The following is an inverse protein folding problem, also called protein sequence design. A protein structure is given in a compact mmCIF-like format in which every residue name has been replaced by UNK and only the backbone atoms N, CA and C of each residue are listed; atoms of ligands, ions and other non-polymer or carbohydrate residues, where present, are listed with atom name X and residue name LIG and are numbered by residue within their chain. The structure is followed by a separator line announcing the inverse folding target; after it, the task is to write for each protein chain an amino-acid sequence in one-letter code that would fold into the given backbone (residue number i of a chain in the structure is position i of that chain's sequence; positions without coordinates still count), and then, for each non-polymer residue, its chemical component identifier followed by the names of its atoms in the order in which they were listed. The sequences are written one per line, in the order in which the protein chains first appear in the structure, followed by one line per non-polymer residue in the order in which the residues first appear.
data_IF_703569474281
#
_entry.id   IF_703569474281
#
_cell.length_a   1.000
_cell.length_b   1.000
_cell.length_c   1.000
_cell.angle_alpha   90.00
_cell.angle_beta   90.00
_cell.angle_gamma   90.00
#
_symmetry.space_group_name_H-M   'P 1'
#
loop_
_entity.id
_entity.type
_entity.pdbx_description
1 polymer ?
#
# COMPACT_ATOMS: atom_id res chain seq x y z
N UNK A 1 -7.01 12.39 32.58
CA UNK A 1 -7.41 12.08 30.95
C UNK A 1 -6.51 10.98 31.25
N UNK A 2 -7.45 10.32 30.38
CA UNK A 2 -6.80 8.43 30.11
C UNK A 2 -6.04 8.58 29.05
N UNK A 3 -4.82 7.65 29.12
CA UNK A 3 -4.19 7.82 28.03
C UNK A 3 -4.75 6.59 26.53
N UNK A 4 -5.04 6.93 25.38
CA UNK A 4 -5.34 6.21 24.01
C UNK A 4 -5.22 4.65 24.11
N UNK A 5 -5.32 4.31 23.43
CA UNK A 5 -4.73 2.63 23.52
C UNK A 5 -4.82 2.48 21.83
N UNK A 6 -4.04 1.20 21.30
CA UNK A 6 -3.45 0.52 20.43
C UNK A 6 -4.90 -0.50 20.59
N UNK A 7 -6.10 -0.41 19.90
CA UNK A 7 -7.39 -1.77 20.27
C UNK A 7 -7.07 -2.88 18.99
N UNK A 8 -6.61 -1.96 17.55
CA UNK A 8 -6.59 -3.58 16.55
C UNK A 8 -5.43 -2.57 15.59
N UNK A 9 -4.37 -3.79 14.87
CA UNK A 9 -4.02 -3.79 13.88
C UNK A 9 -3.97 -4.46 12.57
N UNK A 10 -3.80 -4.30 11.63
CA UNK A 10 -3.93 -5.02 10.01
C UNK A 10 -2.80 -4.32 9.59
N UNK A 11 -2.52 -5.34 8.38
CA UNK A 11 -1.19 -5.43 7.53
C UNK A 11 -1.45 -6.46 6.54
N UNK A 12 -0.94 -5.53 5.13
CA UNK A 12 -1.12 -6.13 3.72
C UNK A 12 0.30 -6.11 3.24
N UNK A 13 0.58 -7.41 2.79
CA UNK A 13 1.76 -6.96 0.97
C UNK A 13 0.77 -7.48 -0.17
N UNK A 14 1.30 -6.66 -1.46
CA UNK A 14 1.16 -6.80 -2.22
C UNK A 14 2.31 -7.61 -3.22
N UNK A 15 2.09 -8.60 -3.89
CA UNK A 15 3.50 -9.27 -4.64
C UNK A 15 3.31 -8.14 -5.98
N UNK A 16 3.99 -7.96 -6.56
CA UNK A 16 3.88 -6.48 -7.87
C UNK A 16 4.85 -6.72 -8.39
N UNK A 17 5.92 -7.83 -8.97
CA UNK A 17 6.67 -8.11 -9.84
C UNK A 17 6.59 -7.12 -11.28
N UNK A 18 5.41 -7.76 -11.97
CA UNK A 18 5.40 -6.77 -13.07
C UNK A 18 5.41 -5.15 -12.93
N UNK A 19 4.92 -4.69 -11.93
CA UNK A 19 4.90 -3.49 -11.35
C UNK A 19 6.02 -3.07 -10.99
N UNK A 20 6.55 -3.41 -10.48
CA UNK A 20 8.07 -3.20 -10.35
C UNK A 20 8.84 -3.07 -11.49
N UNK A 21 8.53 -3.46 -12.32
CA UNK A 21 9.53 -3.65 -13.84
C UNK A 21 8.70 -2.53 -14.54
N UNK A 22 7.11 -2.48 -14.79
CA UNK A 22 6.97 -1.11 -15.72
C UNK A 22 6.72 0.31 -14.82
N UNK A 23 6.68 0.50 -13.37
CA UNK A 23 6.19 1.58 -12.65
C UNK A 23 7.25 1.98 -11.44
N UNK A 24 8.36 0.54 -11.33
CA UNK A 24 9.21 1.03 -10.38
C UNK A 24 9.85 2.53 -10.68
N UNK A 25 10.54 3.28 -9.76
CA UNK A 25 10.83 4.64 -9.97
C UNK A 25 12.29 4.00 -10.61
N UNK A 26 13.10 2.96 -10.35
CA UNK A 26 14.48 2.80 -10.51
C UNK A 26 14.22 1.96 -12.09
N UNK A 27 13.61 1.06 -12.09
CA UNK A 27 13.52 0.67 -13.73
C UNK A 27 12.74 1.80 -14.73
N UNK A 28 12.12 2.43 -14.21
CA UNK A 28 11.47 3.48 -14.98
C UNK A 28 12.41 4.43 -15.44
N UNK A 29 13.10 5.39 -14.60
CA UNK A 29 14.44 6.23 -14.65
C UNK A 29 15.50 5.70 -15.69
N UNK A 30 15.72 3.97 -15.18
CA UNK A 30 17.02 3.28 -16.22
C UNK A 30 16.35 3.30 -17.46
N UNK A 31 15.03 3.19 -18.24
CA UNK A 31 14.58 2.30 -19.53
C UNK A 31 14.36 3.84 -20.01
N UNK A 32 14.14 5.34 -19.25
CA UNK A 32 14.55 6.48 -20.03
C UNK A 32 15.85 6.83 -20.49
N UNK A 33 16.93 6.48 -19.76
CA UNK A 33 18.46 6.48 -20.12
C UNK A 33 18.73 5.48 -21.25
N UNK A 34 18.76 4.42 -20.49
CA UNK A 34 19.33 2.80 -21.08
C UNK A 34 18.33 2.14 -21.43
N UNK A 35 17.09 1.92 -22.62
CA UNK A 35 16.57 1.02 -22.66
C UNK A 35 17.00 -0.55 -22.87
N UNK A 36 18.25 -0.75 -23.09
CA UNK A 36 18.71 -2.13 -23.47
C UNK A 36 19.71 -2.50 -21.97
N UNK A 37 19.77 -1.66 -21.11
CA UNK A 37 20.90 -1.78 -20.11
C UNK A 37 20.20 -3.51 -19.53
N UNK A 38 21.93 -4.05 -19.71
CA UNK A 38 22.23 -4.91 -18.40
C UNK A 38 21.21 -5.80 -17.29
N UNK A 39 21.02 -4.49 -17.23
CA UNK A 39 19.69 -4.49 -15.36
C UNK A 39 18.46 -5.41 -16.05
N UNK A 40 18.25 -4.34 -16.82
CA UNK A 40 16.70 -4.53 -17.29
C UNK A 40 16.09 -5.65 -18.11
N UNK A 41 17.62 -6.54 -18.87
CA UNK A 41 17.43 -7.36 -19.93
C UNK A 41 17.43 -8.96 -19.00
N UNK A 42 17.90 -8.43 -17.37
CA UNK A 42 17.64 -9.52 -16.99
C UNK A 42 17.09 -9.52 -15.62
N UNK A 43 16.40 -8.74 -15.32
CA UNK A 43 15.64 -8.31 -14.41
C UNK A 43 14.53 -9.47 -14.45
N UNK A 44 13.48 -9.80 -14.79
CA UNK A 44 12.91 -10.66 -14.54
C UNK A 44 12.98 -11.88 -14.51
N UNK A 45 14.47 -12.25 -14.77
CA UNK A 45 15.27 -13.65 -14.77
C UNK A 45 15.11 -13.94 -13.29
N UNK A 46 15.08 -12.47 -12.21
CA UNK A 46 14.96 -12.42 -10.99
C UNK A 46 13.50 -12.78 -9.92
N UNK A 47 12.37 -12.50 -10.71
CA UNK A 47 11.52 -12.88 -9.98
C UNK A 47 11.00 -13.92 -9.48
N UNK A 48 9.98 -13.78 -8.22
CA UNK A 48 10.27 -14.15 -7.35
C UNK A 48 8.63 -14.59 -7.34
N UNK A 49 7.99 -16.18 -7.69
CA UNK A 49 6.47 -16.97 -7.59
C UNK A 49 6.08 -16.43 -6.33
N UNK A 50 4.67 -16.18 -6.68
CA UNK A 50 3.62 -15.67 -5.48
C UNK A 50 3.75 -16.21 -3.96
N UNK A 51 4.01 -17.85 -4.35
CA UNK A 51 4.33 -18.85 -3.32
C UNK A 51 6.19 -18.71 -2.59
N UNK A 52 6.79 -17.84 -3.09
CA UNK A 52 8.19 -17.56 -2.93
C UNK A 52 8.45 -16.63 -2.16
N UNK A 53 7.54 -15.68 -2.30
CA UNK A 53 7.08 -14.43 -1.67
C UNK A 53 6.37 -14.38 -0.41
N UNK A 54 5.50 -15.43 -0.24
CA UNK A 54 4.23 -15.90 0.66
C UNK A 54 5.60 -16.76 1.73
N UNK A 55 6.27 -17.90 1.14
CA UNK A 55 7.63 -17.95 1.88
C UNK A 55 8.57 -17.67 2.86
N UNK A 56 8.68 -16.18 2.24
CA UNK A 56 9.82 -15.56 2.76
C UNK A 56 9.74 -14.84 4.38
N UNK A 57 10.65 -15.55 5.09
CA UNK A 57 10.63 -15.50 6.23
C UNK A 57 9.94 -13.68 7.25
N UNK A 58 10.66 -12.94 6.81
CA UNK A 58 9.92 -11.55 6.82
C UNK A 58 8.56 -11.11 6.33
N UNK A 59 8.15 -11.44 5.42
CA UNK A 59 6.71 -11.50 4.93
C UNK A 59 5.82 -12.08 6.15
N UNK A 60 6.21 -13.15 6.34
CA UNK A 60 5.68 -14.09 7.44
C UNK A 60 5.32 -13.19 8.95
N UNK A 61 6.45 -12.70 9.35
CA UNK A 61 6.80 -11.77 10.29
C UNK A 61 5.75 -10.75 10.27
N UNK A 62 5.42 -9.88 9.08
CA UNK A 62 4.81 -8.59 8.72
C UNK A 62 3.33 -9.04 9.05
N UNK A 63 2.88 -10.38 8.15
CA UNK A 63 1.87 -10.49 8.74
C UNK A 63 1.24 -11.24 9.60
N UNK A 64 2.00 -11.69 10.59
CA UNK A 64 1.83 -11.71 11.89
C UNK A 64 1.73 -13.10 12.37
N UNK A 65 2.11 -14.25 10.73
CA UNK A 65 2.20 -15.87 11.41
C UNK A 65 3.73 -16.32 12.15
N UNK A 66 4.66 -15.12 12.08
CA UNK A 66 5.90 -15.05 12.57
C UNK A 66 6.17 -13.87 14.18
N UNK A 67 6.94 -14.47 15.07
CA UNK A 67 7.44 -12.78 15.53
C UNK A 67 8.28 -12.65 14.89
N UNK A 68 9.04 -11.27 15.33
CA UNK A 68 10.09 -10.53 14.76
C UNK A 68 11.61 -11.27 15.10
N UNK A 69 11.08 -12.02 16.65
CA UNK A 69 12.53 -12.95 17.27
C UNK A 69 12.74 -14.17 16.83
N UNK A 70 11.80 -14.72 16.32
CA UNK A 70 11.09 -15.97 15.65
C UNK A 70 12.76 -15.97 14.20
N UNK A 71 12.95 -14.87 13.67
CA UNK A 71 13.84 -14.82 12.55
C UNK A 71 14.83 -14.63 12.99
N UNK A 72 15.60 -14.62 14.51
CA UNK A 72 17.08 -15.08 15.10
C UNK A 72 17.29 -16.66 15.10
N UNK A 73 16.21 -17.14 14.48
CA UNK A 73 16.43 -18.85 14.89
C UNK A 73 16.53 -19.61 12.89
N UNK A 74 16.38 -18.86 12.16
CA UNK A 74 15.67 -19.27 10.96
C UNK A 74 17.90 -18.38 10.00
N UNK A 75 18.13 -19.33 9.69
CA UNK A 75 19.66 -19.09 9.12
C UNK A 75 19.60 -18.33 7.66
N UNK A 76 20.55 -16.81 7.76
CA UNK A 76 20.49 -16.14 6.79
C UNK A 76 21.62 -16.80 5.68
N UNK A 77 21.43 -16.81 4.40
CA UNK A 77 19.92 -15.48 4.10
C UNK A 77 19.04 -15.94 4.26
N UNK A 78 17.23 -15.11 4.09
CA UNK A 78 16.19 -15.58 4.56
C UNK A 78 15.84 -16.34 3.30
N UNK A 79 15.90 -15.64 2.26
CA UNK A 79 15.38 -16.10 1.13
C UNK A 79 15.96 -17.52 0.02
N UNK A 80 16.90 -18.27 0.97
CA UNK A 80 17.31 -19.69 1.17
C UNK A 80 16.54 -20.23 2.32
N UNK A 81 16.24 -20.15 2.85
CA UNK A 81 15.51 -20.59 4.00
C UNK A 81 14.14 -20.31 4.42
N UNK A 82 13.27 -20.44 3.79
CA UNK A 82 11.62 -20.33 2.94
C UNK A 82 11.32 -21.28 4.14
N UNK A 83 10.12 -20.26 4.88
CA UNK A 83 9.09 -20.97 6.36
C UNK A 83 8.26 -22.12 5.53
N UNK A 84 8.40 -23.27 5.79
CA UNK A 84 7.39 -24.34 5.21
C UNK A 84 6.03 -23.96 6.05
N UNK A 85 5.41 -24.55 5.20
CA UNK A 85 3.54 -24.44 4.79
C UNK A 85 3.24 -23.37 5.02
N UNK A 86 3.97 -21.85 4.97
CA UNK A 86 3.89 -20.42 5.08
C UNK A 86 2.51 -20.46 4.17
N UNK A 87 1.54 -19.76 4.50
CA UNK A 87 -0.05 -19.37 4.09
C UNK A 87 -0.20 -17.50 3.90
N UNK A 88 -0.64 -17.49 3.31
CA UNK A 88 -1.00 -16.08 2.77
C UNK A 88 -1.58 -14.99 3.59
N UNK A 89 -2.85 -15.58 4.32
CA UNK A 89 -3.14 -15.34 5.45
C UNK A 89 -2.29 -15.63 6.77
N UNK A 90 -2.73 -14.13 7.48
CA UNK A 90 -1.67 -14.18 8.74
C UNK A 90 -2.57 -13.58 10.09
N UNK A 91 -2.41 -13.71 11.28
CA UNK A 91 -3.42 -13.30 12.25
C UNK A 91 -3.30 -11.78 11.78
N UNK A 92 -2.63 -11.05 11.46
CA UNK A 92 -2.15 -9.74 11.33
C UNK A 92 -2.57 -9.10 10.22
N UNK A 93 -2.63 -10.22 9.59
CA UNK A 93 -2.64 -9.66 7.82
C UNK A 93 -3.00 -10.48 6.93
N UNK A 94 -2.65 -10.30 5.66
CA UNK A 94 -2.65 -10.96 4.45
C UNK A 94 -1.90 -10.48 3.52
N UNK A 95 -1.30 -11.50 2.30
CA UNK A 95 -0.54 -11.29 1.14
C UNK A 95 -1.80 -11.20 -0.26
N UNK A 96 -1.26 -10.81 -1.16
CA UNK A 96 -2.46 -10.89 -2.12
C UNK A 96 -1.25 -10.61 -3.62
N UNK A 97 -1.77 -11.54 -4.24
CA UNK A 97 -1.17 -11.56 -6.22
C UNK A 97 -1.49 -10.17 -6.64
N UNK A 98 -0.71 -9.92 -7.87
CA UNK A 98 -0.70 -8.63 -8.60
C UNK A 98 -2.36 -8.69 -9.52
N UNK A 99 -2.75 -9.74 -9.79
CA UNK A 99 -3.99 -9.99 -10.62
C UNK A 99 -4.98 -10.03 -10.01
N UNK A 100 -5.15 -10.33 -8.60
CA UNK A 100 -6.14 -10.13 -7.61
C UNK A 100 -6.15 -8.14 -7.23
N UNK A 101 -4.94 -7.98 -7.55
CA UNK A 101 -5.09 -6.35 -7.10
C UNK A 101 -4.88 -5.63 -7.97
N UNK A 102 -5.07 -5.80 -9.24
CA UNK A 102 -5.09 -5.05 -10.35
C UNK A 102 -7.24 -4.70 -10.81
N UNK A 103 -7.86 -6.45 -10.19
CA UNK A 103 -9.13 -6.10 -9.92
C UNK A 103 -9.55 -5.42 -8.63
N UNK A 104 -8.92 -4.66 -7.90
CA UNK A 104 -9.03 -3.70 -6.62
C UNK A 104 -8.90 -2.76 -6.93
N UNK A 105 -7.64 -2.72 -7.96
CA UNK A 105 -7.41 -1.27 -8.17
C UNK A 105 -8.45 -0.51 -9.13
N UNK A 106 -9.26 -1.63 -10.25
CA UNK A 106 -10.12 -1.33 -10.73
C UNK A 106 -11.69 -1.18 -10.10
N UNK A 107 -12.21 -2.01 -8.74
CA UNK A 107 -13.26 -1.85 -8.18
C UNK A 107 -13.28 -0.25 -7.31
N UNK A 108 -11.83 0.19 -6.95
CA UNK A 108 -11.72 1.29 -5.73
C UNK A 108 -11.88 2.41 -6.50
N UNK A 109 -12.10 2.51 -8.05
CA UNK A 109 -11.85 3.44 -9.29
C UNK A 109 -13.06 4.11 -9.34
N UNK A 110 -13.32 4.57 -8.87
CA UNK A 110 -14.70 6.17 -9.09
C UNK A 110 -14.91 6.49 -10.31
N UNK A 111 -13.39 6.57 -11.31
CA UNK A 111 -13.58 7.33 -12.49
C UNK A 111 -13.11 6.79 -13.50
N UNK A 112 -13.33 5.51 -13.41
CA UNK A 112 -13.23 4.18 -14.62
C UNK A 112 -11.93 4.67 -15.32
N UNK A 113 -10.85 4.89 -14.26
CA UNK A 113 -9.71 5.18 -15.29
C UNK A 113 -9.07 4.29 -15.62
N UNK A 114 -9.30 3.15 -15.14
CA UNK A 114 -8.76 1.62 -15.17
C UNK A 114 -9.52 0.92 -16.08
N UNK A 115 -9.06 0.66 -17.00
CA UNK A 115 -9.53 -0.39 -18.13
C UNK A 115 -8.67 -1.81 -17.86
N UNK A 116 -9.52 -2.73 -18.03
CA UNK A 116 -8.66 -4.03 -18.07
C UNK A 116 -9.27 -5.14 -19.17
N UNK A 117 -8.39 -6.10 -19.32
CA UNK A 117 -9.19 -7.15 -20.62
C UNK A 117 -10.00 -8.07 -20.21
N UNK A 118 -11.34 -7.78 -20.67
CA UNK A 118 -12.60 -8.73 -20.40
C UNK A 118 -11.97 -9.94 -19.39
N UNK A 119 -11.19 -11.02 -20.18
CA UNK A 119 -11.40 -12.40 -19.40
C UNK A 119 -10.26 -12.38 -18.53
N UNK A 120 -9.28 -11.08 -18.23
CA UNK A 120 -8.92 -10.38 -17.30
C UNK A 120 -9.19 -10.40 -15.72
N UNK A 121 -10.29 -9.44 -16.44
CA UNK A 121 -11.50 -8.81 -15.39
C UNK A 121 -12.35 -9.61 -14.44
N UNK A 122 -12.81 -10.66 -15.47
CA UNK A 122 -14.07 -11.69 -14.94
C UNK A 122 -12.75 -12.62 -13.90
N UNK A 123 -11.76 -13.25 -14.59
CA UNK A 123 -10.93 -14.10 -13.40
C UNK A 123 -10.44 -12.96 -12.60
N UNK A 124 -10.16 -12.12 -11.93
CA UNK A 124 -9.96 -11.02 -10.89
C UNK A 124 -11.54 -10.71 -10.51
N UNK A 125 -12.60 -10.95 -10.79
CA UNK A 125 -13.76 -10.48 -10.32
C UNK A 125 -13.67 -11.52 -9.62
N UNK A 126 -14.01 -12.87 -10.07
CA UNK A 126 -14.48 -13.99 -9.51
C UNK A 126 -13.33 -14.55 -8.07
N UNK A 127 -12.51 -13.88 -7.82
CA UNK A 127 -11.71 -13.74 -6.94
C UNK A 127 -12.20 -13.28 -5.65
N UNK A 128 -12.06 -11.94 -6.02
CA UNK A 128 -12.65 -10.77 -5.61
C UNK A 128 -13.48 -10.93 -4.44
N UNK A 129 -14.64 -11.20 -5.42
CA UNK A 129 -15.80 -11.36 -4.96
C UNK A 129 -16.12 -12.79 -3.63
N UNK A 130 -15.32 -13.49 -3.95
CA UNK A 130 -15.04 -14.49 -2.99
C UNK A 130 -14.44 -14.57 -1.71
N UNK A 131 -13.30 -13.16 -1.34
CA UNK A 131 -12.29 -12.79 -0.58
C UNK A 131 -13.19 -12.03 0.44
N UNK A 132 -12.93 -12.80 1.82
CA UNK A 132 -13.66 -13.05 3.02
C UNK A 132 -13.75 -11.39 3.26
N UNK A 133 -12.81 -10.86 3.66
CA UNK A 133 -12.48 -8.79 3.65
C UNK A 133 -13.04 -8.25 2.24
N UNK A 134 -13.54 -8.29 1.40
CA UNK A 134 -13.19 -7.35 -0.09
C UNK A 134 -14.50 -7.68 -0.59
N UNK A 135 -15.43 -8.85 -0.41
CA UNK A 135 -16.12 -9.64 -1.70
C UNK A 135 -17.03 -8.92 -1.10
N UNK A 136 -17.79 -8.28 0.23
CA UNK A 136 -19.01 -7.91 0.31
C UNK A 136 -19.02 -5.76 0.22
N UNK A 137 -17.36 -5.66 -0.31
CA UNK A 137 -17.61 -4.59 -0.55
C UNK A 137 -17.98 -3.90 -1.68
N UNK A 138 -19.43 -2.61 -1.50
CA UNK A 138 -20.37 -2.07 -2.60
C UNK A 138 -19.29 -1.92 -3.88
N UNK A 139 -17.79 -1.59 -3.84
CA UNK A 139 -17.19 -1.06 -4.70
C UNK A 139 -16.76 -2.64 -6.00
N UNK A 140 -16.86 -4.00 -5.50
CA UNK A 140 -17.10 -4.87 -6.10
C UNK A 140 -17.91 -4.59 -7.45
N UNK A 141 -18.77 -4.36 -7.64
CA UNK A 141 -19.88 -4.57 -8.39
C UNK A 141 -18.90 -3.73 -9.58
N UNK A 142 -18.13 -2.43 -9.35
CA UNK A 142 -17.36 -1.92 -10.50
C UNK A 142 -16.82 -2.92 -11.56
N UNK A 143 -16.64 -4.26 -11.24
CA UNK A 143 -15.96 -5.17 -11.62
C UNK A 143 -16.79 -6.13 -12.62
N UNK A 144 -18.23 -6.11 -12.41
CA UNK A 144 -19.49 -6.78 -13.10
C UNK A 144 -19.42 -6.12 -14.88
N UNK A 145 -18.73 -4.87 -15.20
CA UNK A 145 -18.69 -4.38 -15.88
C UNK A 145 -17.70 -3.22 -16.53
N UNK A 146 -17.50 -3.00 -18.23
CA UNK A 146 -16.56 -1.83 -17.95
C UNK A 146 -15.24 -2.57 -18.66
N UNK A 147 -15.15 -3.70 -19.11
CA UNK A 147 -14.03 -4.32 -20.04
C UNK A 147 -13.80 -3.82 -20.64
N UNK A 148 -12.63 -3.91 -21.49
CA UNK A 148 -12.46 -2.99 -22.99
C UNK A 148 -11.60 -4.53 -23.74
N UNK A 149 -11.79 -4.31 -24.86
CA UNK A 149 -11.13 -5.21 -25.52
C UNK A 149 -9.62 -4.95 -25.69
N UNK A 150 -8.61 -5.98 -25.97
CA UNK A 150 -7.48 -6.03 -25.78
C UNK A 150 -6.92 -4.16 -27.08
N UNK A 151 -7.28 -4.63 -29.01
CA UNK A 151 -6.86 -3.84 -29.20
C UNK A 151 -7.20 -2.29 -28.70
N UNK A 152 -8.45 -1.94 -27.95
CA UNK A 152 -8.50 -0.06 -27.46
C UNK A 152 -7.33 -0.06 -26.50
N UNK A 153 -6.88 -1.50 -25.39
CA UNK A 153 -6.26 -0.74 -24.68
C UNK A 153 -5.08 -0.55 -25.26
N UNK A 154 -4.63 -1.58 -26.34
CA UNK A 154 -3.30 -1.36 -27.56
C UNK A 154 -2.92 -0.21 -27.62
N UNK A 155 -4.29 0.93 -28.33
CA UNK A 155 -4.55 2.29 -28.85
C UNK A 155 -4.19 3.32 -27.67
N UNK A 156 -4.76 2.88 -26.65
CA UNK A 156 -4.79 3.92 -25.34
C UNK A 156 -3.28 4.01 -25.01
N UNK A 157 -2.72 2.76 -24.78
CA UNK A 157 -1.21 2.70 -24.27
C UNK A 157 -0.19 3.84 -25.50
N UNK A 158 -0.12 2.95 -26.77
CA UNK A 158 0.82 3.43 -27.48
C UNK A 158 0.30 5.21 -28.11
N UNK A 159 -0.81 5.42 -28.05
CA UNK A 159 -1.53 6.60 -29.06
C UNK A 159 -1.70 7.92 -27.77
N UNK A 160 -2.52 6.93 -27.08
CA UNK A 160 -3.25 8.62 -26.28
C UNK A 160 -2.64 8.49 -25.19
N UNK A 161 -1.39 7.25 -24.78
CA UNK A 161 -0.47 8.12 -22.93
C UNK A 161 -0.81 7.18 -21.99
N UNK A 162 -1.73 6.78 -22.34
CA UNK A 162 -2.29 5.38 -20.75
C UNK A 162 -1.26 4.72 -20.38
N UNK A 163 -0.85 4.73 -19.05
CA UNK A 163 -0.05 4.27 -18.38
C UNK A 163 -0.28 2.91 -18.17
N UNK A 164 0.26 2.01 -18.90
CA UNK A 164 0.35 0.23 -19.09
C UNK A 164 0.21 -0.53 -17.71
N UNK A 165 -0.65 -1.43 -17.88
CA UNK A 165 -0.62 -3.00 -16.67
C UNK A 165 -0.35 -3.91 -17.18
N UNK A 166 0.83 -4.53 -17.33
CA UNK A 166 1.17 -5.57 -17.31
C UNK A 166 1.24 -7.07 -16.12
N UNK A 167 0.72 -7.82 -16.75
CA UNK A 167 0.57 -9.75 -15.89
C UNK A 167 1.27 -10.56 -16.89
N UNK A 168 2.44 -11.56 -16.13
CA UNK A 168 3.27 -12.37 -16.69
C UNK A 168 3.83 -11.63 -17.93
N UNK A 169 3.95 -10.57 -18.26
CA UNK A 169 4.52 -10.10 -19.62
C UNK A 169 3.45 -9.64 -20.71
N UNK A 170 2.02 -9.97 -20.26
CA UNK A 170 1.26 -9.48 -21.48
C UNK A 170 0.24 -8.56 -20.94
N UNK A 171 -0.12 -7.69 -21.92
CA UNK A 171 -0.55 -6.03 -21.56
C UNK A 171 -2.19 -6.46 -21.27
N UNK A 172 -2.32 -6.31 -19.77
CA UNK A 172 -3.36 -6.98 -19.27
C UNK A 172 -4.99 -5.83 -19.60
N UNK A 173 -4.17 -4.41 -19.65
CA UNK A 173 -4.81 -3.02 -19.06
C UNK A 173 -3.95 -1.86 -19.16
N UNK A 174 -4.69 -1.12 -18.70
CA UNK A 174 -4.29 0.71 -18.75
C UNK A 174 -4.96 1.13 -17.88
N UNK A 175 -4.06 2.42 -17.35
CA UNK A 175 -5.09 3.08 -16.50
C UNK A 175 -4.83 4.97 -17.38
N UNK A 176 -5.81 5.45 -17.25
CA UNK A 176 -5.98 6.82 -18.53
C UNK A 176 -5.49 7.61 -17.49
N UNK A 177 -5.10 8.66 -17.99
CA UNK A 177 -5.12 9.96 -17.55
C UNK A 177 -6.69 10.65 -17.17
N UNK A 178 -6.63 11.56 -15.80
CA UNK A 178 -7.80 11.90 -15.54
C UNK A 178 -7.93 13.56 -15.84
N UNK A 179 -6.87 13.81 -17.05
CA UNK A 179 -6.99 15.01 -17.26
C UNK A 179 -5.46 15.71 -18.43
N UNK A 180 -6.29 16.48 -19.39
CA UNK A 180 -5.80 16.34 -20.55
C UNK A 180 -4.41 17.39 -20.91
N UNK A 181 -4.08 17.95 -19.33
CA UNK A 181 -3.05 19.05 -19.59
C UNK A 181 -2.79 19.04 -17.99
N UNK A 182 -3.43 18.35 -17.09
CA UNK A 182 -2.97 18.82 -15.84
C UNK A 182 -1.72 17.78 -15.56
N UNK A 183 -0.40 17.82 -15.10
CA UNK A 183 0.16 17.38 -14.52
C UNK A 183 0.23 16.38 -13.58
N UNK A 184 -0.41 16.28 -12.55
CA UNK A 184 -1.47 15.54 -11.60
C UNK A 184 -2.15 15.29 -11.80
N UNK A 185 -2.60 15.36 -13.02
CA UNK A 185 -3.99 14.19 -13.32
C UNK A 185 -3.81 13.70 -14.41
N UNK A 186 -1.83 13.00 -14.97
CA UNK A 186 -1.53 12.06 -15.55
C UNK A 186 -1.59 10.90 -15.37
N UNK A 187 -1.34 10.07 -16.32
CA UNK A 187 -1.93 8.41 -16.29
C UNK A 187 -1.03 7.84 -15.22
N UNK A 188 0.36 8.47 -15.40
CA UNK A 188 1.08 8.10 -14.01
C UNK A 188 1.06 8.33 -12.47
N UNK A 189 0.63 9.24 -13.05
CA UNK A 189 0.23 9.66 -11.22
C UNK A 189 -1.24 9.45 -10.76
N UNK A 190 -2.55 9.37 -11.72
CA UNK A 190 -3.02 8.62 -11.32
C UNK A 190 -3.16 6.85 -10.95
N UNK A 191 -2.01 5.89 -11.89
CA UNK A 191 -1.44 4.98 -11.27
C UNK A 191 -1.16 4.96 -10.24
N UNK A 192 0.10 5.66 -9.45
CA UNK A 192 0.96 5.65 -8.11
C UNK A 192 -0.53 6.09 -6.61
N UNK A 193 -1.59 6.93 -8.30
CA UNK A 193 -2.43 7.04 -6.55
C UNK A 193 -3.46 5.90 -6.32
N UNK A 194 -3.69 5.33 -7.49
CA UNK A 194 -4.76 4.19 -7.48
C UNK A 194 -4.10 3.16 -6.53
N UNK A 195 -2.80 2.68 -7.00
CA UNK A 195 -1.66 1.86 -6.08
C UNK A 195 -1.71 1.88 -4.96
N UNK A 196 -1.59 3.51 -4.31
CA UNK A 196 -1.68 3.46 -2.80
C UNK A 196 -3.07 3.52 -2.28
N UNK A 197 -4.62 3.74 -2.95
CA UNK A 197 -5.68 3.78 -2.79
C UNK A 197 -6.20 2.32 -2.30
N UNK A 198 -5.89 1.46 -3.45
CA UNK A 198 -6.27 0.17 -3.64
C UNK A 198 -5.92 -0.47 -2.29
N UNK A 199 -4.04 -0.48 -2.09
CA UNK A 199 -3.44 -1.25 -1.11
C UNK A 199 -4.48 -0.68 0.16
N UNK A 200 -4.08 0.90 0.32
CA UNK A 200 -4.65 1.30 1.92
C UNK A 200 -6.12 0.70 1.93
N UNK A 201 -7.54 0.72 1.15
CA UNK A 201 -8.73 0.08 1.44
C UNK A 201 -8.20 -1.73 1.75
N UNK A 202 -7.46 -2.27 0.93
CA UNK A 202 -7.53 -3.49 1.08
C UNK A 202 -7.19 -3.40 2.56
N UNK A 203 -6.27 -3.22 3.25
CA UNK A 203 -5.66 -3.30 5.10
C UNK A 203 -6.77 -2.96 5.23
N UNK A 204 -7.39 -1.53 5.55
CA UNK A 204 -8.90 -1.47 6.34
C UNK A 204 -9.61 -2.43 5.97
N UNK A 205 -9.94 -2.81 4.78
CA UNK A 205 -11.25 -3.62 5.33
C UNK A 205 -10.55 -5.22 5.57
N UNK A 206 -8.90 -5.75 5.56
CA UNK A 206 -8.89 -6.77 6.47
C UNK A 206 -8.56 -6.17 7.86
N UNK A 207 -8.23 -4.27 8.44
CA UNK A 207 -8.72 -4.35 9.55
C UNK A 207 -10.35 -4.51 10.45
N UNK A 208 -11.02 -4.28 9.35
CA UNK A 208 -12.59 -4.34 10.12
C UNK A 208 -12.92 -6.14 9.83
N UNK A 209 -12.33 -6.90 8.98
CA UNK A 209 -12.58 -8.30 9.31
C UNK A 209 -12.19 -8.72 10.13
N UNK A 210 -10.88 -8.11 10.92
CA UNK A 210 -10.05 -9.08 11.23
C UNK A 210 -10.31 -8.42 13.08
N UNK A 211 -10.67 -7.95 13.74
CA UNK A 211 -10.91 -7.31 14.46
C UNK A 211 -12.86 -6.90 14.81
N UNK A 212 -13.02 -6.43 16.41
CA UNK A 212 -14.09 -6.13 16.18
C UNK A 212 -14.83 -4.60 15.88
N UNK A 213 -13.78 -3.95 15.24
CA UNK A 213 -14.19 -2.75 14.91
C UNK A 213 -15.30 -2.33 13.75
N UNK A 214 -16.70 -1.67 14.23
CA UNK A 214 -17.19 -1.78 12.89
C UNK A 214 -17.01 -0.19 12.04
N UNK A 215 -17.28 -0.37 10.60
CA UNK A 215 -16.68 0.81 9.76
C UNK A 215 -17.62 2.22 10.31
N UNK A 216 -18.80 2.19 10.66
CA UNK A 216 -19.68 3.14 11.38
C UNK A 216 -19.37 3.79 12.63
N UNK A 217 -18.30 2.97 13.30
CA UNK A 217 -17.92 3.53 14.39
C UNK A 217 -16.41 4.38 14.39
N UNK A 218 -15.84 4.28 13.49
CA UNK A 218 -14.66 5.22 13.30
C UNK A 218 -15.29 6.83 13.13
N UNK A 219 -14.70 7.68 13.39
CA UNK A 219 -15.20 9.16 13.66
C UNK A 219 -14.38 9.68 12.77
N UNK A 220 -12.71 9.28 12.83
CA UNK A 220 -11.75 9.98 12.06
C UNK A 220 -10.50 8.84 11.56
N UNK A 221 -10.40 9.32 10.33
CA UNK A 221 -8.82 8.62 9.73
C UNK A 221 -7.86 9.54 8.90
N UNK A 222 -6.61 8.87 9.29
CA UNK A 222 -5.91 9.60 8.74
C UNK A 222 -4.70 8.73 8.13
N UNK A 223 -4.96 9.16 6.53
CA UNK A 223 -3.96 8.50 6.20
C UNK A 223 -2.90 9.08 5.43
N UNK A 224 -1.42 8.14 5.53
CA UNK A 224 -0.28 8.67 5.71
C UNK A 224 0.96 8.23 5.02
N UNK A 225 0.59 7.38 3.55
CA UNK A 225 1.33 6.91 2.63
C UNK A 225 1.80 8.20 2.47
N UNK A 226 3.14 7.92 1.31
CA UNK A 226 3.97 8.94 0.24
C UNK A 226 2.99 9.72 -0.51
N UNK A 227 1.67 8.89 -0.90
CA UNK A 227 1.15 9.92 -2.40
C UNK A 227 0.44 10.87 -2.29
N UNK A 228 0.49 11.74 -2.72
CA UNK A 228 -0.37 13.28 -2.40
C UNK A 228 -1.21 13.73 -3.98
N UNK A 229 -2.48 13.45 -3.58
CA UNK A 229 -3.78 13.29 -4.73
C UNK A 229 -3.82 15.15 -4.70
N UNK A 230 -4.66 15.56 -5.76
CA UNK A 230 -4.83 16.74 -6.46
C UNK A 230 -4.85 16.81 -7.87
N UNK A 231 -5.39 17.90 -7.64
CA UNK A 231 -4.95 18.54 -9.27
C UNK A 231 -4.05 20.29 -8.98
N UNK A 232 -3.82 20.67 -10.06
CA UNK A 232 -2.93 21.29 -10.89
C UNK A 232 -3.44 23.01 -9.57
N UNK A 233 -4.93 22.89 -9.42
CA UNK A 233 -5.46 24.14 -8.23
C UNK A 233 -4.96 24.03 -6.87
N UNK A 234 -4.76 22.36 -6.79
CA UNK A 234 -5.18 21.94 -4.86
C UNK A 234 -4.21 21.07 -5.25
N UNK A 235 -2.63 21.20 -5.39
CA UNK A 235 -1.95 19.90 -5.47
C UNK A 235 -1.50 19.36 -4.01
N UNK A 236 -1.74 18.02 -3.36
CA UNK A 236 -1.73 18.04 -2.43
C UNK A 236 -3.10 17.98 -1.65
N UNK A 237 -4.09 18.81 -2.11
CA UNK A 237 -5.18 19.30 -1.67
C UNK A 237 -6.21 18.26 -1.46
N UNK A 238 -6.22 16.93 -2.17
CA UNK A 238 -6.73 16.21 -2.54
C UNK A 238 -7.57 15.14 -0.98
N UNK A 239 -8.07 14.18 -0.90
CA UNK A 239 -8.04 13.35 0.71
C UNK A 239 -8.06 11.99 0.30
N UNK A 240 -7.05 11.31 0.04
CA UNK A 240 -6.88 9.99 0.09
C UNK A 240 -7.76 9.43 1.65
N UNK A 241 -7.72 9.81 2.82
CA UNK A 241 -8.05 8.86 3.89
C UNK A 241 -10.14 9.12 3.34
N UNK A 242 -10.23 9.98 3.09
CA UNK A 242 -11.79 10.16 2.38
C UNK A 242 -12.16 8.89 1.45
N UNK A 243 -11.60 9.39 0.47
CA UNK A 243 -11.62 8.09 -0.50
C UNK A 243 -11.68 6.76 -0.25
N UNK A 244 -10.63 6.42 0.39
CA UNK A 244 -10.19 5.06 0.98
C UNK A 244 -11.70 5.03 2.21
N UNK A 245 -12.06 5.54 3.19
CA UNK A 245 -13.10 5.82 4.19
C UNK A 245 -14.62 5.59 3.69
N UNK A 246 -14.29 6.12 2.11
CA UNK A 246 -16.07 5.84 1.37
C UNK A 246 -15.93 4.30 0.77
N UNK A 247 -14.87 3.91 0.47
CA UNK A 247 -14.82 2.24 -0.19
C UNK A 247 -14.87 1.15 0.69
N UNK A 248 -14.77 1.48 2.31
CA UNK A 248 -14.59 0.80 3.15
C UNK A 248 -15.87 0.79 4.29
N UNK A 249 -16.88 1.99 3.78
CA UNK A 249 -18.22 2.58 4.51
C UNK A 249 -17.96 3.19 5.99
N UNK A 250 -16.73 3.58 5.92
CA UNK A 250 -16.73 4.73 7.27
C UNK A 250 -17.46 5.83 7.09
N UNK A 251 -18.88 5.61 6.79
CA UNK A 251 -19.98 6.54 6.72
C UNK A 251 -19.86 7.93 7.89
N UNK A 252 -19.69 7.02 8.92
CA UNK A 252 -19.39 8.64 9.80
C UNK A 252 -18.06 9.20 10.15
N UNK A 253 -17.48 8.89 9.42
CA UNK A 253 -15.89 9.56 9.69
C UNK A 253 -15.65 10.77 8.68
N UNK A 254 -14.87 11.46 9.12
CA UNK A 254 -14.23 12.73 8.06
C UNK A 254 -12.75 12.02 8.62
N UNK A 255 -11.89 13.04 7.80
CA UNK A 255 -10.44 12.27 7.44
C UNK A 255 -9.29 13.29 7.09
N UNK A 256 -8.07 13.09 7.10
CA UNK A 256 -7.52 14.10 6.93
C UNK A 256 -5.97 12.85 5.87
N UNK A 257 -4.72 13.74 5.11
CA UNK A 257 -3.95 13.19 5.06
C UNK A 257 -2.83 13.92 5.94
N UNK A 258 -1.71 13.09 5.93
CA UNK A 258 -0.49 13.50 6.79
C UNK A 258 0.48 12.86 6.19
N UNK A 259 1.67 13.84 5.31
CA UNK A 259 2.47 13.86 4.81
C UNK A 259 3.87 14.02 5.64
N UNK A 260 5.08 13.06 5.38
CA UNK A 260 6.25 13.32 6.12
C UNK A 260 7.24 12.27 5.38
N UNK A 261 7.12 12.07 4.07
CA UNK A 261 8.03 10.75 3.89
C UNK A 261 7.67 9.64 4.58
N UNK A 262 9.09 8.79 4.83
CA UNK A 262 9.10 7.24 5.37
C UNK A 262 8.51 7.41 7.08
N UNK A 263 8.28 9.09 7.73
CA UNK A 263 7.92 9.06 9.23
C UNK A 263 7.01 9.69 9.12
N UNK A 264 5.76 9.61 7.73
CA UNK A 264 4.54 9.89 7.87
C UNK A 264 3.69 9.16 9.27
N UNK A 265 4.20 7.33 9.05
CA UNK A 265 3.11 6.97 10.09
C UNK A 265 3.78 7.02 11.51
N UNK A 266 4.72 7.57 12.26
CA UNK A 266 4.97 8.41 13.08
C UNK A 266 4.09 9.70 13.85
N UNK A 267 4.29 10.28 12.86
CA UNK A 267 3.28 11.62 12.55
C UNK A 267 1.77 11.12 12.91
N UNK A 268 1.16 10.36 12.03
CA UNK A 268 -0.36 9.85 11.89
C UNK A 268 -0.43 9.56 13.17
N UNK A 269 -0.07 8.70 14.04
CA UNK A 269 0.35 8.16 15.25
C UNK A 269 -0.07 8.63 16.35
N UNK A 270 1.01 9.68 16.43
CA UNK A 270 1.04 11.04 17.58
C UNK A 270 -0.39 11.70 17.15
N UNK A 271 -0.66 12.07 16.09
CA UNK A 271 -1.86 13.13 15.71
C UNK A 271 -3.06 12.26 16.27
N UNK A 272 -3.43 10.34 15.65
CA UNK A 272 -4.58 10.18 15.94
C UNK A 272 -4.79 9.81 17.72
N UNK A 273 -3.43 9.79 18.65
CA UNK A 273 -3.21 9.60 19.62
C UNK A 273 -3.78 10.70 20.86
N UNK A 274 -3.53 12.29 20.08
CA UNK A 274 -3.94 12.98 20.41
C UNK A 274 -5.23 13.54 20.77
N UNK A 275 -5.69 13.01 19.06
CA UNK A 275 -7.28 13.37 19.01
C UNK A 275 -8.08 12.49 19.76
N UNK A 276 -7.56 11.19 20.31
CA UNK A 276 -8.45 10.38 20.90
C UNK A 276 -8.18 11.00 22.35
N UNK A 277 -6.89 11.49 22.87
CA UNK A 277 -6.83 11.81 24.46
C UNK A 277 -7.56 13.11 25.03
N UNK A 278 -7.52 14.31 23.76
CA UNK A 278 -8.70 15.17 23.84
C UNK A 278 -10.09 14.96 23.97
N UNK A 279 -10.61 13.97 23.61
CA UNK A 279 -12.00 13.88 23.74
C UNK A 279 -12.52 13.90 22.44
N UNK A 280 -12.06 14.06 21.48
CA UNK A 280 -12.58 14.78 20.19
C UNK A 280 -13.22 13.59 19.72
N UNK A 281 -12.43 12.62 19.30
CA UNK A 281 -12.70 11.37 18.83
C UNK A 281 -13.16 10.28 19.33
N UNK A 282 -13.59 9.22 19.40
CA UNK A 282 -13.34 8.01 20.68
C UNK A 282 -12.69 6.63 19.30
N UNK A 283 -12.43 6.90 18.36
CA UNK A 283 -12.18 5.64 17.34
C UNK A 283 -11.59 6.71 16.47
N UNK A 284 -10.58 6.32 15.87
CA UNK A 284 -9.50 6.83 15.06
C UNK A 284 -8.37 5.52 14.40
N UNK A 285 -8.32 5.80 13.02
CA UNK A 285 -7.92 5.16 12.09
C UNK A 285 -6.55 5.77 11.53
N UNK A 286 -5.61 4.62 11.70
CA UNK A 286 -4.56 5.74 10.77
C UNK A 286 -4.23 4.57 10.09
N UNK A 287 -3.92 5.17 8.43
CA UNK A 287 -4.00 4.22 7.39
C UNK A 287 -2.71 4.10 6.51
N UNK A 288 -2.30 3.49 5.81
CA UNK A 288 -1.20 4.02 4.53
C UNK A 288 -1.29 2.86 3.54
N UNK A 289 -1.41 2.73 2.11
CA UNK A 289 -0.93 2.59 1.45
C UNK A 289 0.54 1.81 0.87
N UNK A 290 0.74 1.55 -0.26
CA UNK A 290 1.86 1.42 -0.68
C UNK A 290 2.18 1.97 -1.91
N UNK A 291 3.57 2.61 -2.49
CA UNK A 291 3.43 3.13 -3.53
C UNK A 291 4.50 2.67 -4.34
N UNK A 292 3.88 2.23 -5.66
CA UNK A 292 4.48 1.92 -6.61
C UNK A 292 6.01 1.84 -7.26
N UNK A 293 6.58 3.89 -6.76
CA UNK A 293 7.66 4.29 -7.28
C UNK A 293 8.77 3.57 -6.17
N UNK A 294 8.37 3.37 -5.39
CA UNK A 294 9.19 2.29 -4.30
C UNK A 294 9.94 1.04 -4.56
N UNK A 295 9.31 0.24 -5.62
CA UNK A 295 9.07 -1.20 -6.00
C UNK A 295 10.78 -1.16 -6.38
N UNK A 296 11.05 -2.24 -6.09
CA UNK A 296 12.46 -2.41 -6.57
C UNK A 296 13.77 -1.51 -6.36
N UNK A 297 13.80 -0.30 -5.60
CA UNK A 297 14.50 0.62 -5.24
C UNK A 297 16.45 -0.16 -5.26
N UNK A 298 16.44 -1.09 -5.04
CA UNK A 298 17.80 -1.71 -4.83
C UNK A 298 17.96 -3.08 -5.91
N UNK A 299 17.06 -2.89 -7.02
CA UNK A 299 16.91 -4.28 -7.39
C UNK A 299 18.37 -4.14 -8.51
N UNK A 300 19.05 -2.96 -8.64
CA UNK A 300 20.23 -3.20 -9.30
C UNK A 300 21.23 -4.01 -8.88
N UNK A 301 21.60 -3.73 -7.57
CA UNK A 301 22.07 -4.79 -6.56
C UNK A 301 21.85 -6.06 -6.26
N UNK A 302 20.14 -6.46 -6.34
CA UNK A 302 19.94 -7.60 -6.57
C UNK A 302 20.39 -8.51 -7.24
N UNK A 303 19.88 -8.07 -9.30
CA UNK A 303 20.56 -8.32 -10.16
C UNK A 303 22.15 -8.58 -9.91
N UNK A 304 23.19 -7.77 -9.69
CA UNK A 304 24.70 -7.91 -9.85
C UNK A 304 25.02 -8.85 -8.68
N UNK A 305 24.32 -9.36 -7.23
CA UNK A 305 24.34 -10.63 -6.82
C UNK A 305 24.02 -11.47 -7.01
N UNK A 306 23.29 -11.24 -7.85
CA UNK A 306 22.58 -12.63 -7.79
C UNK A 306 21.21 -13.18 -7.30
N UNK A 307 20.97 -12.39 -6.98
CA UNK A 307 19.71 -12.37 -5.62
C UNK A 307 18.33 -12.53 -6.34
N UNK A 308 17.12 -12.91 -5.73
CA UNK A 308 15.98 -12.82 -6.11
C UNK A 308 14.71 -11.39 -5.44
N UNK A 309 14.33 -10.57 -6.28
CA UNK A 309 13.92 -9.39 -6.07
C UNK A 309 13.91 -9.63 -5.28
N UNK A 310 13.72 -8.72 -3.84
CA UNK A 310 13.16 -9.04 -2.40
C UNK A 310 11.99 -7.49 -2.41
N UNK A 311 12.22 -6.49 -3.33
CA UNK A 311 11.47 -5.70 -2.95
C UNK A 311 10.55 -5.31 -3.81
N UNK A 312 9.81 -6.82 -4.16
CA UNK A 312 8.71 -6.75 -5.61
C UNK A 312 7.55 -6.53 -4.20
N UNK A 313 7.10 -6.31 -3.24
CA UNK A 313 6.33 -6.02 -2.29
C UNK A 313 5.30 -4.35 -2.26
N UNK A 314 4.53 -4.40 -2.22
CA UNK A 314 3.77 -2.96 -1.56
C UNK A 314 3.51 -3.54 -0.52
N UNK A 315 3.95 -2.72 0.63
CA UNK A 315 3.43 -2.45 1.82
C UNK A 315 2.18 -1.61 2.68
N UNK A 316 1.09 -2.24 2.81
CA UNK A 316 0.38 -1.24 3.45
C UNK A 316 -0.08 -1.73 5.08
N UNK A 317 -0.65 -0.84 5.76
CA UNK A 317 -0.89 -0.87 7.03
C UNK A 317 -1.94 -0.29 7.62
N UNK A 318 -2.94 -0.94 8.81
CA UNK A 318 -3.96 0.13 9.66
C UNK A 318 -3.88 -0.04 10.95
N UNK A 319 -4.40 1.01 11.32
CA UNK A 319 -3.87 0.81 13.18
C UNK A 319 -5.45 0.93 13.69
N UNK A 320 -6.06 0.74 14.68
CA UNK A 320 -7.36 1.61 15.38
C UNK A 320 -6.31 2.20 16.63
N UNK A 321 -6.96 3.02 16.92
CA UNK A 321 -6.56 4.13 18.56
C UNK A 321 -8.20 4.10 18.59
N UNK A 322 -8.10 3.85 20.22
CA UNK A 322 -9.21 4.27 20.68
C UNK A 322 -9.01 4.85 22.27
N UNK A 323 -10.17 5.22 22.57
CA UNK A 323 -10.54 5.39 24.22
C UNK A 323 -10.28 4.14 24.77
N UNK A 324 -9.54 4.46 25.94
CA UNK A 324 -8.85 3.63 27.14
C UNK A 324 -10.15 2.68 27.64
N UNK A 325 -9.95 1.38 27.15
CA UNK A 325 -10.88 0.47 27.96
C UNK A 325 -10.40 -0.42 28.96
N UNK A 326 -9.32 -0.32 29.72
CA UNK A 326 -8.68 -0.65 30.53
C UNK A 326 -7.64 -1.80 30.42
N UNK A 327 -7.30 -2.71 29.11
CA UNK A 327 -7.35 -3.80 28.92
C UNK A 327 -5.99 -3.68 28.05
N UNK A 328 -6.50 -2.52 26.94
CA UNK A 328 -5.66 -2.75 25.57
C UNK A 328 -4.34 -2.05 26.18
N UNK A 329 -3.23 -2.28 25.10
CA UNK A 329 -2.07 -1.45 25.37
C UNK A 329 -2.14 -0.22 25.28
N UNK A 330 -1.23 0.44 26.11
CA UNK A 330 -1.53 2.21 26.02
C UNK A 330 -0.80 2.79 25.35
N UNK A 331 -0.90 3.97 24.77
CA UNK A 331 -0.07 4.61 23.99
C UNK A 331 0.43 5.74 24.90
N UNK A 332 1.63 5.84 25.31
CA UNK A 332 2.30 6.88 26.34
C UNK A 332 2.81 7.94 25.69
N UNK A 333 1.53 9.20 25.63
CA UNK A 333 1.65 10.30 25.04
C UNK A 333 2.24 11.43 25.79
N UNK A 334 2.48 11.12 26.93
CA UNK A 334 3.56 11.91 27.85
C UNK A 334 5.18 11.32 27.54
N UNK A 335 5.26 10.71 26.89
CA UNK A 335 7.10 10.59 26.66
C UNK A 335 7.25 10.54 24.90
N UNK A 336 6.42 11.59 24.10
CA UNK A 336 6.55 11.41 22.73
C UNK A 336 8.16 12.51 22.78
N UNK A 337 8.95 11.62 21.61
CA UNK A 337 10.16 12.33 21.59
C UNK A 337 9.63 13.32 20.22
N UNK A 338 11.14 14.18 20.20
CA UNK A 338 10.62 15.25 19.19
C UNK A 338 12.14 15.63 18.82
N UNK A 339 12.77 14.78 17.23
CA UNK A 339 13.78 15.76 16.86
C UNK A 339 13.39 17.29 15.97
N UNK A 340 14.09 18.75 16.76
CA UNK A 340 13.67 19.77 16.82
C UNK A 340 14.39 20.25 15.44
N UNK A 341 13.51 21.04 14.77
CA UNK A 341 14.19 21.40 12.88
C UNK A 341 15.49 22.34 13.73
N UNK A 342 15.72 22.53 15.17
CA UNK A 342 17.21 23.56 15.45
C UNK A 342 18.28 22.44 15.77
N UNK A 343 18.08 20.99 15.65
CA UNK A 343 18.81 20.38 15.83
C UNK A 343 19.99 19.62 14.96
N UNK A 344 19.22 20.18 13.77
CA UNK A 344 20.16 19.62 12.28
C UNK A 344 19.68 18.34 12.10
N UNK A 345 20.76 18.08 10.69
CA UNK A 345 20.49 16.94 9.90
C UNK A 345 21.95 15.83 9.93
N UNK A 346 22.79 16.09 10.66
CA UNK A 346 23.65 14.93 10.63
C UNK A 346 22.97 13.79 11.68
N UNK A 347 23.80 12.55 11.18
CA UNK A 347 23.33 11.41 11.73
C UNK A 347 23.38 11.33 13.59
N UNK A 348 24.73 12.28 13.85
CA UNK A 348 25.30 12.68 15.18
C UNK A 348 23.99 13.53 15.88
N UNK A 349 23.89 14.65 15.27
CA UNK A 349 23.10 15.42 15.97
C UNK A 349 21.72 15.08 16.18
N UNK A 350 21.20 14.15 15.02
CA UNK A 350 19.79 13.20 15.25
C UNK A 350 20.19 12.52 16.34
N UNK A 351 20.97 11.58 16.48
CA UNK A 351 21.42 10.61 17.53
C UNK A 351 20.85 11.54 18.68
N UNK A 352 22.21 12.56 19.13
CA UNK A 352 21.86 13.25 20.21
C UNK A 352 20.07 13.84 21.02
N UNK A 353 19.52 14.45 19.69
CA UNK A 353 18.60 14.95 19.91
C UNK A 353 17.52 14.10 20.39
N UNK A 354 17.37 13.10 19.73
CA UNK A 354 16.57 11.85 20.18
C UNK A 354 16.74 10.74 21.13
N UNK A 355 18.09 10.63 21.81
CA UNK A 355 18.38 9.99 22.60
C UNK A 355 19.36 10.55 23.99
N UNK A 356 19.61 11.31 23.60
CA UNK A 356 20.60 12.15 24.97
C UNK A 356 19.95 13.55 25.64
N UNK A 357 19.06 14.25 24.62
CA UNK A 357 18.53 15.53 25.24
C UNK A 357 16.97 14.94 25.21
#
# INVERSE_FOLDING_TARGET
MSFPILKGAAYALVQANDMLFYQGSTQTSERRVNPNSEHLLNLTKHYRSFEEAVAYPPNQVYIGNLQPRDLNAIPRPWYENPVKDAKREGKHGEMMPLDEFYGLMKAVDTFELVLLEDGFQKAAAAKLHTHKALGSLPAMARLEKGYAEADLIQELVEVQGAEPMYYKGALIGCVKKAHNFDPALSAHVMMENLVSKASAVYVLALLLDKTDLKAAEVEYIIECSEEACGDMNQRGGGNFAKAIGEVCGLVNATGSDTRSFCAGPAHAMVEAAALVQAGIYKHVVVVAGGSSAKLGLNAKDHVKKGLPLLEDCLGAFAVHIAENDGLSPIIRTDVIGRHTIGSGTSPQAVMQAIVAD
#
